data_IF_319215577065
#
_entry.id   IF_319215577065
#
_cell.length_a   1.000
_cell.length_b   1.000
_cell.length_c   1.000
_cell.angle_alpha   90.00
_cell.angle_beta   90.00
_cell.angle_gamma   90.00
#
_symmetry.space_group_name_H-M   'P 1'
#
loop_
_entity.id
_entity.type
_entity.pdbx_description
1 polymer ?
#
# COMPACT_ATOMS: atom_id res chain seq x y z
N UNK A 1 -12.10 -1.74 -33.29
CA UNK A 1 -12.16 -2.28 -31.93
C UNK A 1 -12.75 -1.58 -31.03
N UNK A 2 -13.37 -1.74 -30.23
CA UNK A 2 -14.31 -0.91 -29.72
C UNK A 2 -13.49 -1.51 -28.00
N UNK A 3 -12.89 -0.38 -27.38
CA UNK A 3 -12.55 -0.59 -25.98
C UNK A 3 -13.85 -0.55 -25.76
N UNK A 4 -14.28 -1.45 -25.01
CA UNK A 4 -15.06 -1.27 -23.90
C UNK A 4 -15.51 0.33 -23.08
N UNK A 5 -16.34 0.24 -22.41
CA UNK A 5 -16.81 1.27 -21.62
C UNK A 5 -15.94 1.31 -20.26
N UNK A 6 -14.47 1.80 -20.59
CA UNK A 6 -13.70 1.37 -19.39
C UNK A 6 -13.62 2.81 -19.57
N UNK A 7 -13.46 3.59 -17.85
CA UNK A 7 -13.68 4.64 -17.06
C UNK A 7 -12.29 4.69 -16.48
N UNK A 8 -11.17 5.43 -16.58
CA UNK A 8 -10.06 5.36 -16.26
C UNK A 8 -9.74 7.04 -15.60
N UNK A 9 -9.77 6.73 -14.36
CA UNK A 9 -9.64 7.99 -13.76
C UNK A 9 -8.15 8.57 -12.93
N UNK A 10 -7.63 9.72 -13.59
CA UNK A 10 -6.38 10.36 -13.74
C UNK A 10 -6.23 11.70 -12.64
N UNK A 11 -5.60 11.23 -11.81
CA UNK A 11 -5.77 12.31 -10.15
C UNK A 11 -4.00 13.10 -10.24
N UNK A 12 -3.59 14.15 -10.26
CA UNK A 12 -2.21 14.63 -9.89
C UNK A 12 -2.13 15.73 -8.88
N UNK A 13 -0.92 16.18 -8.31
CA UNK A 13 -1.10 16.66 -7.37
C UNK A 13 0.67 16.89 -7.56
N UNK A 14 1.02 18.49 -7.13
CA UNK A 14 2.28 18.71 -7.28
C UNK A 14 2.71 18.25 -5.86
N UNK A 15 3.78 17.71 -5.59
CA UNK A 15 4.89 17.27 -4.54
C UNK A 15 6.23 17.61 -4.57
N UNK A 16 6.99 18.25 -3.54
CA UNK A 16 8.48 18.36 -3.47
C UNK A 16 8.92 16.68 -3.73
N UNK A 17 9.03 15.74 -3.93
CA UNK A 17 9.29 14.75 -3.56
C UNK A 17 10.33 14.02 -5.04
N UNK A 18 11.09 13.34 -5.27
CA UNK A 18 12.13 13.14 -6.00
C UNK A 18 11.51 11.45 -6.47
N UNK A 19 11.07 11.10 -8.12
CA UNK A 19 10.63 9.97 -8.15
C UNK A 19 12.45 9.34 -8.12
N UNK A 20 12.06 7.93 -7.96
CA UNK A 20 12.92 7.08 -8.40
C UNK A 20 12.77 5.83 -9.17
N UNK A 21 13.42 5.18 -10.23
CA UNK A 21 13.11 4.48 -11.23
C UNK A 21 12.70 3.21 -10.83
N UNK A 22 11.77 2.42 -10.93
CA UNK A 22 11.39 0.95 -10.96
C UNK A 22 10.75 0.23 -12.49
N UNK A 23 11.30 -0.83 -12.34
CA UNK A 23 10.56 -1.89 -13.04
C UNK A 23 9.04 -2.12 -12.91
N UNK A 24 8.23 -2.05 -13.92
CA UNK A 24 6.48 -2.00 -14.08
C UNK A 24 6.73 -3.08 -14.74
N UNK A 25 6.25 -4.68 -14.77
CA UNK A 25 5.40 -5.59 -15.48
C UNK A 25 4.36 -5.46 -16.03
N UNK A 26 4.07 -5.41 -17.18
CA UNK A 26 2.55 -5.16 -18.31
C UNK A 26 1.49 -6.28 -18.21
N UNK A 27 0.44 -6.53 -17.86
CA UNK A 27 -0.29 -7.75 -18.23
C UNK A 27 0.91 -8.67 -19.49
N UNK A 28 1.14 -8.28 -20.42
CA UNK A 28 1.65 -8.89 -21.37
C UNK A 28 3.14 -9.46 -20.85
N UNK A 29 3.44 -9.00 -19.68
CA UNK A 29 4.71 -9.59 -19.56
C UNK A 29 6.31 -8.57 -20.10
N UNK A 30 5.63 -7.64 -20.38
CA UNK A 30 7.13 -6.47 -21.08
C UNK A 30 7.24 -5.74 -19.48
N UNK A 31 8.70 -5.24 -19.35
CA UNK A 31 9.05 -4.49 -18.28
C UNK A 31 9.17 -2.76 -19.05
N UNK A 32 9.06 -1.66 -18.11
CA UNK A 32 8.84 -0.83 -18.76
C UNK A 32 9.41 0.33 -17.21
N UNK A 33 10.06 1.28 -17.61
CA UNK A 33 11.20 1.52 -16.60
C UNK A 33 10.27 3.18 -16.28
N UNK A 34 9.08 3.30 -15.32
CA UNK A 34 8.39 4.03 -14.68
C UNK A 34 9.20 4.72 -13.37
N UNK A 35 9.12 6.04 -12.86
CA UNK A 35 9.21 7.31 -12.25
C UNK A 35 7.88 6.43 -11.09
N UNK A 36 8.46 6.42 -9.75
CA UNK A 36 7.27 6.15 -8.71
C UNK A 36 8.45 7.07 -7.51
N UNK A 37 7.00 7.03 -6.34
CA UNK A 37 7.45 7.39 -5.38
C UNK A 37 9.05 6.30 -4.27
N UNK A 38 9.18 6.86 -3.26
CA UNK A 38 9.89 6.04 -2.89
C UNK A 38 9.49 4.99 -1.99
N UNK A 39 9.88 3.84 -2.05
CA UNK A 39 9.07 2.89 -0.93
C UNK A 39 8.46 3.68 0.20
N UNK A 40 9.43 4.16 0.98
CA UNK A 40 9.01 4.59 2.52
C UNK A 40 8.46 5.74 2.36
N UNK A 41 8.41 6.53 1.07
CA UNK A 41 7.77 7.42 1.29
C UNK A 41 6.02 7.09 0.63
N UNK A 42 5.90 6.32 0.09
CA UNK A 42 4.86 6.03 -0.06
C UNK A 42 3.69 5.10 0.80
N UNK A 43 4.70 4.40 1.91
CA UNK A 43 4.24 3.44 3.39
C UNK A 43 3.90 4.96 4.08
N UNK A 44 4.68 6.00 4.50
CA UNK A 44 4.09 6.80 5.22
C UNK A 44 2.88 7.77 4.24
N UNK A 45 2.64 7.32 3.04
CA UNK A 45 0.73 7.73 2.31
C UNK A 45 0.03 7.24 2.53
N UNK A 46 0.31 5.80 2.69
CA UNK A 46 -0.62 4.69 2.96
C UNK A 46 -0.98 4.21 4.41
N UNK A 47 0.35 4.48 5.57
CA UNK A 47 -0.13 5.45 6.64
C UNK A 47 -0.98 6.53 7.03
N UNK A 48 -0.82 7.36 6.45
CA UNK A 48 -1.75 8.61 6.68
C UNK A 48 -3.00 8.31 6.15
N UNK A 49 -3.10 7.79 4.97
CA UNK A 49 -4.67 7.55 4.63
C UNK A 49 -4.95 6.38 5.45
N UNK A 50 -4.49 5.38 5.81
CA UNK A 50 -5.61 4.72 6.66
C UNK A 50 -5.77 5.21 8.29
N UNK A 51 -5.08 5.83 8.75
CA UNK A 51 -5.32 6.89 10.05
C UNK A 51 -6.56 7.73 9.34
N UNK A 52 -6.61 8.29 8.25
CA UNK A 52 -7.45 9.10 8.00
C UNK A 52 -9.37 8.38 7.68
N UNK A 53 -9.18 7.17 6.97
CA UNK A 53 -10.37 6.68 6.37
C UNK A 53 -10.36 5.63 6.84
N UNK A 54 -9.65 4.63 7.76
CA UNK A 54 -9.75 3.35 7.65
C UNK A 54 -10.33 2.19 6.84
N UNK A 55 -9.71 2.23 6.13
CA UNK A 55 -9.97 1.28 4.74
C UNK A 55 -9.17 0.16 4.55
N UNK A 56 -9.21 -0.92 4.41
CA UNK A 56 -8.79 -2.35 4.89
C UNK A 56 -8.24 -2.36 3.44
N UNK A 57 -8.03 -1.73 2.53
CA UNK A 57 -7.13 -1.69 1.32
C UNK A 57 -5.69 -1.50 1.77
N UNK A 58 -5.97 -0.23 2.59
CA UNK A 58 -4.80 0.81 2.51
C UNK A 58 -3.99 -0.24 3.94
N UNK A 59 -4.25 -1.05 4.31
CA UNK A 59 -3.83 -2.02 5.39
C UNK A 59 -3.03 -2.70 5.10
N UNK A 60 -3.65 -3.63 3.95
CA UNK A 60 -3.47 -4.47 2.79
C UNK A 60 -2.22 -4.20 2.28
N UNK A 61 -2.08 -2.83 1.29
CA UNK A 61 -1.21 -2.29 0.96
C UNK A 61 0.12 -2.13 1.76
N UNK A 62 0.34 -1.71 2.69
CA UNK A 62 0.87 -1.03 3.72
C UNK A 62 1.97 -2.83 4.28
N UNK A 63 1.03 -3.83 4.55
CA UNK A 63 1.56 -4.85 5.09
C UNK A 63 2.60 -5.44 3.47
N UNK A 64 2.06 -5.38 2.64
CA UNK A 64 2.71 -5.86 0.64
C UNK A 64 3.86 -4.95 0.93
N UNK A 65 3.84 -3.90 1.11
CA UNK A 65 5.17 -3.02 0.64
C UNK A 65 6.22 -2.61 1.46
N UNK A 66 6.06 -3.55 2.69
CA UNK A 66 7.18 -3.18 3.66
C UNK A 66 7.84 -4.36 3.06
N UNK A 67 8.05 -5.03 2.36
CA UNK A 67 9.13 -5.99 1.62
C UNK A 67 9.66 -5.41 0.90
N UNK A 68 9.75 -3.92 0.62
CA UNK A 68 10.33 -3.19 -0.63
C UNK A 68 11.06 -1.95 0.19
N UNK A 69 10.84 -1.55 0.93
CA UNK A 69 11.16 -0.60 1.89
C UNK A 69 12.19 -1.35 2.14
N UNK A 70 13.21 -0.01 2.89
CA UNK A 70 14.23 -0.51 3.80
C UNK A 70 13.74 -0.26 5.31
N UNK A 71 13.74 -1.29 6.39
CA UNK A 71 13.28 -0.79 7.48
C UNK A 71 14.19 0.09 8.30
N UNK A 72 14.63 0.65 7.97
CA UNK A 72 15.35 2.07 8.85
C UNK A 72 14.87 2.45 10.84
N UNK A 73 15.03 2.69 11.26
CA UNK A 73 14.95 3.28 12.38
C UNK A 73 13.78 3.79 12.71
N UNK A 74 13.97 5.10 11.76
CA UNK A 74 12.77 6.28 11.33
C UNK A 74 11.44 5.27 10.89
N UNK A 75 11.35 4.34 9.91
CA UNK A 75 10.20 3.87 9.31
C UNK A 75 9.43 3.11 10.58
N UNK A 76 11.18 2.60 11.36
CA UNK A 76 10.01 1.48 12.38
C UNK A 76 9.59 2.90 13.23
N UNK A 77 10.23 3.49 13.33
CA UNK A 77 9.30 4.50 14.47
C UNK A 77 8.51 5.23 14.32
N UNK A 78 7.84 5.15 12.75
CA UNK A 78 6.46 5.28 12.27
C UNK A 78 5.54 4.54 12.34
N UNK A 79 5.76 3.14 12.18
CA UNK A 79 5.10 2.34 12.00
C UNK A 79 4.23 1.78 13.47
N UNK A 80 5.65 1.91 14.73
CA UNK A 80 5.29 2.23 16.01
C UNK A 80 4.17 3.08 16.03
N UNK A 81 4.55 4.25 16.04
CA UNK A 81 3.41 5.29 16.50
C UNK A 81 1.92 4.98 15.22
N UNK A 82 2.14 4.55 14.35
CA UNK A 82 0.61 3.54 13.23
C UNK A 82 0.12 2.73 14.35
N UNK A 83 0.90 1.89 14.98
CA UNK A 83 0.48 0.65 15.67
C UNK A 83 -0.09 0.93 16.41
N UNK A 84 0.11 2.04 17.80
CA UNK A 84 0.03 2.52 18.66
C UNK A 84 -1.66 3.35 18.60
N UNK A 85 -1.76 4.18 17.18
CA UNK A 85 -3.35 4.58 16.94
C UNK A 85 -3.88 3.49 16.27
N UNK A 86 -3.14 2.50 15.92
CA UNK A 86 -4.49 1.73 15.03
C UNK A 86 -6.26 1.38 15.79
N UNK A 87 -7.33 1.27 14.75
CA UNK A 87 -7.91 1.62 14.27
C UNK A 87 -8.57 0.12 13.59
N UNK A 88 -9.80 -0.86 14.02
CA UNK A 88 -10.28 -1.81 12.58
C UNK A 88 -10.85 -1.12 11.87
N UNK A 89 -10.46 -1.42 10.67
CA UNK A 89 -10.97 -1.26 9.36
C UNK A 89 -12.73 -0.81 9.09
N UNK A 90 -13.41 -0.08 8.43
CA UNK A 90 -14.46 0.16 8.34
C UNK A 90 -15.10 -0.75 7.19
N UNK A 91 -14.62 -1.53 6.63
CA UNK A 91 -14.51 -2.06 5.70
C UNK A 91 -14.06 -3.50 5.53
N UNK A 92 -13.55 -4.23 6.22
CA UNK A 92 -12.80 -5.56 6.12
C UNK A 92 -13.47 -6.50 5.05
N UNK A 93 -14.61 -6.63 5.35
CA UNK A 93 -15.52 -7.23 4.27
C UNK A 93 -15.44 -6.99 2.98
N UNK A 94 -14.65 -5.75 2.20
CA UNK A 94 -14.25 -5.67 1.25
C UNK A 94 -12.93 -5.85 0.41
N UNK A 95 -12.05 -6.37 1.16
CA UNK A 95 -10.68 -7.26 1.02
C UNK A 95 -11.04 -8.27 0.08
N UNK A 96 -11.75 -8.96 -0.03
CA UNK A 96 -12.41 -10.38 -0.89
C UNK A 96 -12.54 -9.82 -2.25
N UNK A 97 -12.74 -8.49 -2.31
CA UNK A 97 -12.74 -7.76 -3.69
C UNK A 97 -11.65 -7.68 -4.28
N UNK A 98 -10.54 -7.52 -3.79
CA UNK A 98 -8.93 -7.20 -4.24
C UNK A 98 -8.50 -8.31 -4.16
N UNK A 99 -8.63 -9.32 -3.19
CA UNK A 99 -7.69 -10.86 -3.69
C UNK A 99 -8.34 -11.80 -4.60
N UNK A 100 -7.77 -11.85 -5.58
CA UNK A 100 -8.27 -12.78 -7.40
C UNK A 100 -8.00 -14.64 -6.41
N UNK A 101 -7.08 -14.45 -6.13
CA UNK A 101 -6.52 -15.71 -5.14
C UNK A 101 -6.34 -15.74 -3.78
N UNK A 102 -6.68 -17.18 -3.36
CA UNK A 102 -6.28 -17.17 -1.93
C UNK A 102 -6.84 -17.12 -1.07
N UNK A 103 -6.23 -17.48 0.40
CA UNK A 103 -7.00 -16.77 1.53
C UNK A 103 -7.11 -15.51 2.01
N UNK A 104 -8.04 -14.63 2.53
CA UNK A 104 -8.36 -13.13 2.68
C UNK A 104 -7.91 -12.68 4.12
N UNK A 105 -6.89 -12.42 4.05
CA UNK A 105 -6.28 -12.48 5.52
C UNK A 105 -7.21 -11.07 6.39
N UNK A 106 -7.27 -11.40 7.59
CA UNK A 106 -8.32 -10.46 8.73
C UNK A 106 -7.52 -9.38 8.34
N UNK A 107 -7.90 -8.31 9.19
CA UNK A 107 -7.52 -6.96 9.35
C UNK A 107 -6.07 -7.68 10.71
N UNK A 108 -6.62 -8.22 11.49
CA UNK A 108 -6.05 -8.69 12.93
C UNK A 108 -4.31 -9.57 12.14
N UNK A 109 -4.68 -10.49 11.30
CA UNK A 109 -3.72 -11.34 10.79
C UNK A 109 -2.14 -10.05 9.84
N UNK A 110 -3.43 -9.53 9.38
CA UNK A 110 -2.13 -8.25 9.02
C UNK A 110 -1.25 -7.29 9.85
N UNK A 111 -2.19 -7.03 11.21
CA UNK A 111 -1.76 -6.24 12.25
C UNK A 111 -0.44 -7.25 13.02
N UNK A 112 -0.55 -8.31 13.01
CA UNK A 112 0.08 -9.58 13.92
C UNK A 112 1.36 -9.88 12.54
N UNK A 113 1.72 -9.39 11.54
CA UNK A 113 2.73 -9.12 10.04
C UNK A 113 3.30 -8.26 10.62
N UNK A 114 2.38 -7.16 10.94
CA UNK A 114 2.86 -5.77 11.13
C UNK A 114 3.92 -5.46 12.08
N UNK A 115 3.26 -6.34 13.12
CA UNK A 115 3.85 -5.93 14.47
C UNK A 115 5.29 -6.86 14.60
N UNK A 116 5.29 -7.47 13.46
CA UNK A 116 6.61 -8.83 13.39
C UNK A 116 7.49 -7.85 12.88
N UNK A 117 7.11 -7.02 11.43
CA UNK A 117 7.96 -6.44 10.84
C UNK A 117 9.27 -5.23 11.55
N UNK A 118 8.13 -4.56 12.55
CA UNK A 118 8.51 -3.59 13.77
C UNK A 118 9.80 -3.79 14.29
N UNK A 119 9.74 -5.53 14.65
CA UNK A 119 10.55 -5.79 16.10
C UNK A 119 12.34 -5.58 15.35
#
# INVERSE_FOLDING_TARGET
>A
MALGNAEVRLEATFKGVRGVMREYETCEGLLLNVLTLPPEEMIREKIAAYLARRRIRDLYDLSFMLRYAEKTEELKRELRRFLARFREPVDEGELKALILFGAVPTSWAILEHLRREVG
#
